data_IF_356804348680
#
_entry.id   IF_356804348680
#
_cell.length_a   1.000
_cell.length_b   1.000
_cell.length_c   1.000
_cell.angle_alpha   90.00
_cell.angle_beta   90.00
_cell.angle_gamma   90.00
#
_symmetry.space_group_name_H-M   'P 1'
#
loop_
_entity.id
_entity.type
_entity.pdbx_description
1 polymer ?
#
# COMPACT_ATOMS: atom_id res chain seq x y z
N UNK A 1 -30.37 6.91 -36.22
CA UNK A 1 -29.82 5.62 -36.15
C UNK A 1 -29.75 5.73 -34.48
N UNK A 2 -31.03 4.78 -33.99
CA UNK A 2 -30.51 4.58 -32.21
C UNK A 2 -30.18 3.12 -32.12
N UNK A 3 -28.49 3.48 -31.28
CA UNK A 3 -27.83 1.95 -30.89
C UNK A 3 -28.10 1.77 -29.96
N UNK A 4 -28.32 0.64 -30.59
CA UNK A 4 -28.97 -0.77 -29.47
C UNK A 4 -27.63 -1.04 -28.59
N UNK A 5 -28.12 -0.91 -27.69
CA UNK A 5 -26.71 -1.45 -26.29
C UNK A 5 -27.23 -2.95 -25.98
N UNK A 6 -25.38 -3.44 -26.28
CA UNK A 6 -25.36 -4.77 -25.70
C UNK A 6 -25.02 -4.96 -24.53
N UNK A 7 -25.86 -5.56 -23.32
CA UNK A 7 -25.16 -5.88 -22.38
C UNK A 7 -24.31 -7.05 -22.43
N UNK A 8 -22.67 -7.66 -21.89
CA UNK A 8 -22.14 -9.31 -21.93
C UNK A 8 -21.94 -9.22 -20.34
N UNK A 9 -21.73 -10.85 -20.28
CA UNK A 9 -21.44 -11.08 -18.93
C UNK A 9 -19.84 -11.67 -18.67
N UNK A 10 -18.62 -11.19 -17.71
CA UNK A 10 -17.45 -11.83 -17.57
C UNK A 10 -17.53 -12.97 -16.52
N UNK A 11 -17.35 -14.05 -17.11
CA UNK A 11 -17.45 -15.22 -16.37
C UNK A 11 -16.36 -15.69 -15.31
N UNK A 12 -16.54 -15.42 -14.12
CA UNK A 12 -14.98 -15.99 -13.16
C UNK A 12 -14.56 -17.05 -12.96
N UNK A 13 -15.83 -17.85 -13.17
CA UNK A 13 -15.33 -19.23 -13.43
C UNK A 13 -14.04 -19.80 -14.49
N UNK A 14 -14.03 -19.24 -15.65
CA UNK A 14 -12.70 -18.75 -17.15
C UNK A 14 -11.53 -18.43 -16.27
N UNK A 15 -10.60 -18.95 -16.15
CA UNK A 15 -9.09 -18.49 -15.66
C UNK A 15 -8.87 -17.48 -16.03
N UNK A 16 -9.03 -17.64 -17.18
CA UNK A 16 -8.17 -16.29 -18.45
C UNK A 16 -8.98 -14.95 -17.77
N UNK A 17 -10.26 -14.81 -17.59
CA UNK A 17 -10.90 -13.78 -17.20
C UNK A 17 -10.21 -13.40 -15.43
N UNK A 18 -10.76 -14.75 -14.58
CA UNK A 18 -9.80 -14.54 -13.13
C UNK A 18 -8.77 -14.08 -13.02
N UNK A 19 -7.79 -14.57 -13.53
CA UNK A 19 -6.63 -13.87 -13.70
C UNK A 19 -6.19 -12.60 -14.37
N UNK A 20 -7.06 -12.06 -15.29
CA UNK A 20 -6.75 -10.89 -16.01
C UNK A 20 -7.54 -9.71 -14.69
N UNK A 21 -8.77 -9.95 -14.29
CA UNK A 21 -9.27 -9.72 -12.92
C UNK A 21 -8.43 -9.33 -12.12
N UNK A 22 -7.73 -10.50 -11.45
CA UNK A 22 -6.88 -10.37 -10.15
C UNK A 22 -5.10 -9.57 -10.68
N UNK A 23 -4.99 -9.22 -11.93
CA UNK A 23 -3.76 -8.53 -12.49
C UNK A 23 -4.37 -7.28 -12.32
N UNK A 24 -5.52 -6.68 -12.86
CA UNK A 24 -6.40 -5.58 -13.15
C UNK A 24 -6.33 -4.94 -11.23
N UNK A 25 -6.54 -6.03 -10.53
CA UNK A 25 -6.93 -5.22 -8.82
C UNK A 25 -5.35 -5.37 -8.42
N UNK A 26 -4.59 -5.82 -8.43
CA UNK A 26 -3.04 -5.83 -8.55
C UNK A 26 -2.56 -4.54 -8.62
N UNK A 27 -2.85 -3.48 -9.95
CA UNK A 27 -2.24 -3.11 -10.75
C UNK A 27 -3.53 -1.53 -10.06
N UNK A 28 -4.24 -1.70 -9.72
CA UNK A 28 -5.28 -0.45 -9.14
C UNK A 28 -4.38 -0.55 -7.70
N UNK A 29 -3.85 -1.68 -6.81
CA UNK A 29 -3.38 -1.49 -6.09
C UNK A 29 -2.32 -1.06 -5.51
N UNK A 30 -1.22 -1.16 -6.58
CA UNK A 30 -0.13 -0.04 -6.74
C UNK A 30 -0.30 1.33 -7.34
N UNK A 31 -1.18 1.90 -8.31
CA UNK A 31 -1.64 2.79 -8.33
C UNK A 31 -2.02 3.63 -7.28
N UNK A 32 -3.17 2.90 -6.63
CA UNK A 32 -3.18 3.88 -5.04
C UNK A 32 -1.98 4.11 -4.13
N UNK A 33 -1.06 2.70 -3.83
CA UNK A 33 0.15 3.46 -3.43
C UNK A 33 0.78 4.62 -3.62
N UNK A 34 1.22 4.45 -5.22
CA UNK A 34 1.76 5.71 -5.76
C UNK A 34 1.07 6.84 -5.18
N UNK A 35 -0.06 7.06 -5.57
CA UNK A 35 -0.80 8.48 -5.56
C UNK A 35 -0.86 8.90 -3.98
N UNK A 36 -1.03 7.83 -2.94
CA UNK A 36 -0.75 7.90 -1.16
C UNK A 36 0.46 8.34 -1.40
N UNK A 37 1.52 7.69 -2.03
CA UNK A 37 2.62 8.19 -1.24
C UNK A 37 2.82 9.89 -1.93
N UNK A 38 2.91 9.96 -3.21
CA UNK A 38 2.93 11.32 -4.15
C UNK A 38 2.29 12.23 -3.00
N UNK A 39 0.77 11.97 -3.02
CA UNK A 39 0.11 13.03 -1.77
C UNK A 39 0.94 12.99 -0.05
N UNK A 40 1.31 12.72 0.31
CA UNK A 40 1.98 12.43 1.29
C UNK A 40 3.25 13.19 1.42
N UNK A 41 4.10 13.23 0.47
CA UNK A 41 5.33 13.67 -0.29
C UNK A 41 4.87 15.38 -0.11
N UNK A 42 4.01 15.67 -0.92
CA UNK A 42 3.60 16.66 -1.22
C UNK A 42 3.22 17.66 -0.30
N UNK A 43 2.10 17.43 0.92
CA UNK A 43 1.70 17.79 2.18
C UNK A 43 3.02 17.71 3.13
N UNK A 44 3.82 17.13 3.34
CA UNK A 44 5.07 17.30 3.86
C UNK A 44 5.31 18.31 3.60
N UNK A 45 6.11 18.05 2.30
CA UNK A 45 6.70 19.49 1.70
C UNK A 45 6.05 20.94 2.07
N UNK A 46 4.74 21.14 1.82
CA UNK A 46 3.64 22.03 1.93
C UNK A 46 4.21 22.61 3.82
N UNK A 47 3.37 21.89 4.42
CA UNK A 47 4.21 21.83 5.90
C UNK A 47 5.09 22.38 6.12
N UNK A 48 6.31 21.75 5.36
CA UNK A 48 7.67 21.99 5.80
C UNK A 48 8.21 23.76 5.48
N UNK A 49 7.36 23.77 4.06
CA UNK A 49 7.45 25.07 3.74
C UNK A 49 6.65 26.30 4.50
N UNK A 50 5.58 25.70 5.23
CA UNK A 50 5.08 26.43 6.23
C UNK A 50 5.73 27.19 7.51
N UNK A 51 6.88 26.39 7.60
CA UNK A 51 7.25 26.51 8.46
C UNK A 51 7.26 25.56 9.61
N UNK A 52 6.57 24.14 9.50
CA UNK A 52 6.14 23.25 10.27
C UNK A 52 7.73 22.39 10.40
N UNK A 53 8.41 22.06 10.94
CA UNK A 53 9.71 21.44 10.77
C UNK A 53 9.87 20.24 11.93
N UNK A 54 11.39 19.33 11.80
CA UNK A 54 11.41 18.20 12.65
C UNK A 54 10.83 17.25 12.87
N UNK A 55 10.14 17.15 14.82
CA UNK A 55 9.89 16.44 15.17
C UNK A 55 8.36 16.93 14.91
N UNK A 56 8.19 18.53 14.61
CA UNK A 56 6.64 18.81 14.86
C UNK A 56 6.15 18.02 13.37
N UNK A 57 6.95 18.49 12.09
CA UNK A 57 6.75 17.83 11.05
C UNK A 57 5.93 16.21 10.97
N UNK A 58 6.98 15.38 11.70
CA UNK A 58 6.45 14.20 11.64
C UNK A 58 5.80 13.55 12.48
N UNK A 59 4.99 14.15 13.51
CA UNK A 59 4.03 14.43 14.94
C UNK A 59 2.30 15.16 14.30
N UNK A 60 2.70 15.51 13.67
CA UNK A 60 1.87 16.69 12.95
C UNK A 60 0.28 15.68 12.12
N UNK A 61 -1.01 15.44 12.84
CA UNK A 61 -2.15 15.22 12.48
C UNK A 61 -2.24 14.50 11.18
N UNK A 62 -1.82 15.50 10.04
CA UNK A 62 -1.65 15.15 8.82
C UNK A 62 -0.16 13.89 8.02
N UNK A 63 0.18 13.90 8.70
CA UNK A 63 1.52 13.10 8.72
C UNK A 63 1.32 11.63 9.25
N UNK A 64 0.64 11.29 10.71
CA UNK A 64 0.25 10.66 11.45
C UNK A 64 -0.99 9.88 10.52
N UNK A 65 -1.70 11.17 9.70
CA UNK A 65 -3.39 10.11 9.05
C UNK A 65 -2.22 9.24 8.02
N UNK A 66 -1.78 10.09 7.25
CA UNK A 66 -1.12 8.78 6.04
C UNK A 66 -0.37 8.04 6.43
N UNK A 67 0.71 8.16 7.40
CA UNK A 67 1.00 7.04 8.21
C UNK A 67 0.13 6.04 8.57
N UNK A 68 -0.96 6.25 9.31
CA UNK A 68 -1.74 5.04 9.51
C UNK A 68 -2.24 4.25 9.03
N UNK A 69 -3.15 5.09 7.83
CA UNK A 69 -3.87 4.83 6.26
C UNK A 69 -2.81 3.73 5.65
N UNK A 70 -1.17 3.72 5.57
CA UNK A 70 -0.12 3.15 4.60
C UNK A 70 -0.05 1.76 5.83
N UNK A 71 -0.27 1.99 6.55
CA UNK A 71 -0.01 0.79 7.94
C UNK A 71 -1.44 -0.08 7.86
N UNK A 72 -2.29 0.48 7.79
CA UNK A 72 -3.72 -0.36 7.71
C UNK A 72 -3.79 -0.97 6.40
N UNK A 73 -3.07 -0.24 5.18
CA UNK A 73 -3.09 -1.47 4.25
C UNK A 73 -2.47 -2.45 4.00
N UNK A 74 -1.13 -2.34 4.79
CA UNK A 74 0.19 -3.53 5.22
C UNK A 74 -0.63 -4.40 6.25
N UNK A 75 -1.61 -4.08 6.79
CA UNK A 75 -1.53 -4.69 8.08
C UNK A 75 -0.53 -4.81 9.54
N UNK A 76 0.18 -3.94 9.40
CA UNK A 76 1.18 -3.90 10.25
C UNK A 76 1.17 -3.94 11.63
N UNK A 77 1.55 -4.95 12.01
CA UNK A 77 1.30 -5.17 13.91
C UNK A 77 2.72 -4.36 14.36
N UNK A 78 2.54 -4.12 15.58
CA UNK A 78 3.69 -4.01 15.88
C UNK A 78 4.49 -4.76 16.49
N UNK A 79 4.70 -6.19 16.74
CA UNK A 79 5.27 -7.03 17.04
C UNK A 79 5.88 -7.42 15.71
N UNK A 80 5.16 -7.68 14.50
CA UNK A 80 5.17 -7.97 13.09
C UNK A 80 6.26 -6.73 12.53
N UNK A 81 6.46 -5.30 12.90
CA UNK A 81 7.12 -4.75 12.71
C UNK A 81 8.47 -4.86 13.24
N UNK A 82 8.50 -5.10 14.83
CA UNK A 82 10.06 -5.86 15.52
C UNK A 82 10.39 -7.03 14.40
N UNK A 83 9.77 -8.09 14.22
CA UNK A 83 9.93 -9.28 13.58
C UNK A 83 10.75 -8.71 11.81
N UNK A 84 10.26 -8.25 11.81
CA UNK A 84 10.47 -7.46 10.12
C UNK A 84 12.02 -7.03 10.36
N UNK A 85 12.02 -5.82 11.05
CA UNK A 85 13.51 -5.21 11.67
C UNK A 85 14.36 -5.94 11.90
N UNK A 86 14.09 -6.96 12.75
CA UNK A 86 14.87 -8.73 12.90
C UNK A 86 15.33 -9.21 12.01
N UNK A 87 14.26 -9.81 11.39
CA UNK A 87 14.54 -10.29 10.25
C UNK A 87 15.65 -9.95 8.75
N UNK A 88 15.32 -8.51 8.50
CA UNK A 88 16.17 -8.09 8.18
C UNK A 88 18.08 -8.13 8.32
N UNK A 89 18.06 -7.74 9.73
CA UNK A 89 19.08 -7.68 10.03
C UNK A 89 19.77 -9.28 9.94
N UNK A 90 19.11 -10.28 10.51
CA UNK A 90 19.44 -11.82 10.33
C UNK A 90 19.87 -12.28 8.34
N UNK A 91 18.82 -11.22 7.40
CA UNK A 91 19.47 -11.76 6.02
C UNK A 91 20.56 -10.83 5.69
N UNK A 92 20.99 -9.81 6.16
CA UNK A 92 22.40 -9.29 5.94
C UNK A 92 23.32 -9.93 6.59
N UNK A 93 22.63 -10.99 7.42
CA UNK A 93 24.38 -11.80 7.71
C UNK A 93 24.23 -12.93 6.82
N UNK A 94 23.66 -13.45 5.77
CA UNK A 94 23.61 -14.39 5.32
C UNK A 94 22.55 -15.65 5.89
N UNK A 95 22.13 -15.71 6.98
CA UNK A 95 20.89 -16.15 7.92
C UNK A 95 19.37 -16.53 7.15
N UNK A 96 19.17 -17.79 7.16
CA UNK A 96 17.98 -18.15 6.89
C UNK A 96 16.87 -17.41 8.21
N UNK A 97 15.68 -16.41 7.58
CA UNK A 97 14.72 -16.94 8.51
C UNK A 97 13.42 -16.87 8.17
N UNK A 98 12.77 -17.70 9.05
CA UNK A 98 11.24 -18.21 8.82
C UNK A 98 10.30 -16.84 9.33
N UNK A 99 9.13 -16.88 8.35
CA UNK A 99 8.07 -15.41 8.57
C UNK A 99 6.80 -16.13 8.55
N UNK A 100 5.84 -15.62 9.05
CA UNK A 100 4.05 -15.74 8.98
C UNK A 100 3.89 -15.06 7.97
N UNK A 101 3.17 -15.99 6.98
CA UNK A 101 2.88 -15.47 5.97
C UNK A 101 0.92 -15.52 6.14
N UNK A 102 -0.04 -13.88 6.36
CA UNK A 102 -1.10 -14.03 6.37
C UNK A 102 -1.86 -14.28 5.16
N UNK A 103 -3.16 -14.99 4.62
CA UNK A 103 -3.73 -15.07 3.35
C UNK A 103 -4.02 -14.05 3.66
N UNK A 104 -4.63 -13.76 2.00
CA UNK A 104 -5.67 -12.58 1.52
C UNK A 104 -6.64 -13.32 1.39
#
# INVERSE_FOLDING_TARGET
MTTTTKTAVANGADEIQRKAASDADAVQCGVNIVAIVGAFHRHLLALQQSGVCGDELFNHPVALSFTSKLNSLCRMLHDRELDALSAVRRIERGEAVEYEVIPL
#
